data_IF_983294543765
#
_entry.id   IF_983294543765
#
_cell.length_a   1.000
_cell.length_b   1.000
_cell.length_c   1.000
_cell.angle_alpha   90.00
_cell.angle_beta   90.00
_cell.angle_gamma   90.00
#
_symmetry.space_group_name_H-M   'P 1'
#
loop_
_entity.id
_entity.type
_entity.pdbx_description
1 polymer ?
#
# COMPACT_ATOMS: atom_id res chain seq x y z
N UNK A 1 -8.22 -20.15 -3.71
CA UNK A 1 -9.67 -21.09 -4.86
C UNK A 1 -9.12 -21.52 -6.11
N UNK A 2 -9.88 -22.38 -6.90
CA UNK A 2 -9.70 -22.68 -8.15
C UNK A 2 -9.86 -21.49 -9.00
N UNK A 3 -8.91 -20.75 -9.59
CA UNK A 3 -9.13 -19.21 -10.46
C UNK A 3 -8.24 -19.31 -11.28
N UNK A 4 -8.67 -18.13 -12.22
CA UNK A 4 -8.11 -17.65 -13.09
C UNK A 4 -7.59 -16.16 -13.12
N UNK A 5 -8.08 -15.27 -12.55
CA UNK A 5 -7.73 -14.44 -11.67
C UNK A 5 -6.11 -13.88 -12.12
N UNK A 6 -5.68 -12.22 -12.14
CA UNK A 6 -4.29 -12.09 -12.34
C UNK A 6 -3.72 -12.51 -13.69
N UNK A 7 -4.08 -13.77 -14.34
CA UNK A 7 -3.50 -13.93 -15.39
C UNK A 7 -4.20 -13.48 -16.95
N UNK A 8 -3.20 -12.86 -17.75
CA UNK A 8 -3.86 -13.09 -19.14
C UNK A 8 -4.38 -13.93 -20.10
N UNK A 9 -5.31 -13.56 -20.06
CA UNK A 9 -5.77 -14.98 -21.22
C UNK A 9 -5.52 -14.47 -22.80
N UNK A 10 -4.92 -13.38 -23.39
CA UNK A 10 -4.30 -13.10 -24.32
C UNK A 10 -3.23 -13.37 -24.55
N UNK A 11 -2.58 -13.46 -23.34
CA UNK A 11 -0.81 -14.03 -23.35
C UNK A 11 -0.87 -15.49 -23.27
N UNK A 12 -2.09 -15.89 -23.05
CA UNK A 12 -2.47 -17.62 -23.58
C UNK A 12 -2.63 -18.04 -24.73
N UNK A 13 -3.46 -16.80 -24.92
CA UNK A 13 -3.73 -16.70 -27.02
C UNK A 13 -2.44 -16.75 -27.83
N UNK A 14 -1.72 -15.57 -27.57
CA UNK A 14 -0.88 -15.49 -28.06
C UNK A 14 0.77 -16.80 -27.83
N UNK A 15 0.22 -17.44 -26.60
CA UNK A 15 1.82 -18.56 -26.56
C UNK A 15 0.84 -19.72 -27.36
N UNK A 16 -0.29 -20.09 -27.70
CA UNK A 16 -0.76 -21.21 -28.11
C UNK A 16 -0.85 -20.96 -29.88
N UNK A 17 -0.69 -19.74 -30.05
CA UNK A 17 -0.26 -19.12 -31.84
C UNK A 17 1.12 -19.64 -31.70
N UNK A 18 2.14 -19.48 -30.90
CA UNK A 18 3.70 -19.33 -31.30
C UNK A 18 3.75 -20.50 -31.33
N UNK A 19 2.85 -22.29 -30.42
CA UNK A 19 3.38 -23.11 -30.33
C UNK A 19 2.83 -24.12 -31.87
N UNK A 20 1.77 -23.67 -32.32
CA UNK A 20 0.75 -23.86 -33.35
C UNK A 20 1.98 -23.41 -34.91
N UNK A 21 2.32 -22.39 -34.51
CA UNK A 21 3.04 -22.15 -35.55
C UNK A 21 4.78 -22.84 -35.69
N UNK A 22 4.95 -23.01 -34.77
CA UNK A 22 6.45 -23.25 -34.30
C UNK A 22 6.59 -24.74 -34.62
N UNK A 23 5.59 -25.31 -34.55
CA UNK A 23 5.79 -27.25 -34.43
C UNK A 23 4.97 -27.53 -35.62
N UNK A 24 4.99 -26.57 -36.65
CA UNK A 24 4.03 -27.17 -37.61
C UNK A 24 5.07 -28.49 -38.94
N UNK A 25 5.88 -28.61 -38.48
CA UNK A 25 6.90 -30.09 -38.96
C UNK A 25 6.53 -31.30 -38.19
N UNK A 26 6.33 -31.13 -37.02
CA UNK A 26 5.77 -32.33 -36.10
C UNK A 26 5.04 -33.91 -36.71
N UNK A 27 3.92 -33.24 -38.15
CA UNK A 27 3.92 -34.41 -38.97
C UNK A 27 4.79 -34.69 -40.25
N UNK A 28 5.41 -33.80 -40.71
CA UNK A 28 6.88 -34.01 -41.54
C UNK A 28 7.77 -34.82 -41.29
N UNK A 29 8.32 -34.46 -40.09
CA UNK A 29 9.56 -34.11 -40.03
C UNK A 29 10.06 -34.63 -38.73
N UNK A 30 10.12 -36.74 -38.23
CA UNK A 30 10.22 -36.89 -37.46
C UNK A 30 12.34 -36.30 -37.27
N UNK A 31 12.49 -36.41 -35.92
CA UNK A 31 13.62 -35.65 -35.46
C UNK A 31 14.08 -37.04 -34.66
N UNK A 32 13.03 -36.80 -33.17
CA UNK A 32 13.31 -38.05 -31.84
C UNK A 32 12.08 -38.29 -31.17
N UNK A 33 11.88 -39.55 -30.37
CA UNK A 33 10.76 -39.18 -29.75
C UNK A 33 10.63 -38.32 -28.54
N UNK A 34 11.60 -37.99 -27.94
CA UNK A 34 11.32 -37.07 -27.20
C UNK A 34 11.25 -35.41 -27.82
N UNK A 35 11.81 -35.06 -29.20
CA UNK A 35 11.30 -34.28 -29.92
C UNK A 35 9.63 -34.06 -30.17
N UNK A 36 9.44 -35.20 -30.87
CA UNK A 36 7.56 -35.59 -31.09
C UNK A 36 6.81 -35.19 -29.77
N UNK A 37 7.49 -36.20 -28.32
CA UNK A 37 6.47 -35.76 -27.34
C UNK A 37 6.60 -34.40 -26.86
N UNK A 38 7.35 -33.88 -26.88
CA UNK A 38 7.57 -32.46 -26.42
C UNK A 38 6.28 -31.63 -26.89
N UNK A 39 6.64 -31.32 -28.59
CA UNK A 39 6.06 -30.91 -29.14
C UNK A 39 4.52 -30.62 -29.26
N UNK A 40 4.04 -32.03 -28.58
CA UNK A 40 2.65 -32.14 -28.39
C UNK A 40 2.14 -32.22 -27.18
N UNK A 41 3.47 -32.20 -26.38
CA UNK A 41 3.06 -31.83 -25.07
C UNK A 41 2.61 -30.57 -24.77
N UNK A 42 3.79 -29.35 -25.38
CA UNK A 42 3.13 -28.08 -25.41
C UNK A 42 2.33 -27.48 -25.94
N UNK A 43 1.73 -28.08 -27.60
CA UNK A 43 0.10 -28.37 -28.03
C UNK A 43 -0.54 -28.56 -27.28
N UNK A 44 -0.99 -29.82 -26.40
CA UNK A 44 -1.89 -29.92 -25.50
C UNK A 44 -1.86 -29.19 -24.32
N UNK A 45 -0.48 -28.88 -23.64
CA UNK A 45 -0.70 -27.93 -22.11
C UNK A 45 -1.68 -26.70 -22.78
N UNK A 46 -1.13 -25.87 -23.88
CA UNK A 46 -1.50 -24.49 -24.04
C UNK A 46 -2.78 -24.26 -24.69
N UNK A 47 -3.43 -25.57 -25.58
CA UNK A 47 -4.61 -25.25 -25.68
C UNK A 47 -5.39 -25.76 -24.36
N UNK A 48 -4.91 -27.04 -23.45
CA UNK A 48 -5.58 -27.22 -22.11
C UNK A 48 -5.93 -25.75 -21.53
N UNK A 49 -4.66 -24.57 -21.16
CA UNK A 49 -4.48 -23.74 -20.53
C UNK A 49 -5.81 -22.71 -21.23
N UNK A 50 -6.01 -22.13 -22.50
CA UNK A 50 -6.39 -21.35 -23.21
C UNK A 50 -8.26 -21.96 -23.10
N UNK A 51 -8.40 -23.49 -23.08
CA UNK A 51 -10.05 -23.85 -22.77
C UNK A 51 -10.63 -23.50 -21.33
N UNK A 52 -9.40 -24.12 -20.41
CA UNK A 52 -9.40 -23.86 -18.99
C UNK A 52 -9.83 -22.38 -18.55
N UNK A 53 -9.01 -21.46 -18.91
CA UNK A 53 -9.62 -20.05 -18.87
C UNK A 53 -10.75 -19.73 -19.38
N UNK A 54 -11.09 -19.95 -20.94
CA UNK A 54 -12.25 -19.38 -21.73
C UNK A 54 -13.81 -20.12 -21.90
N UNK A 55 -13.78 -21.64 -20.62
CA UNK A 55 -14.36 -22.28 -21.03
C UNK A 55 -14.36 -22.67 -19.13
N UNK A 56 -13.69 -23.23 -18.39
CA UNK A 56 -13.76 -23.74 -17.35
C UNK A 56 -14.01 -22.99 -16.26
N UNK A 57 -13.14 -21.42 -16.08
CA UNK A 57 -12.93 -21.19 -15.22
C UNK A 57 -13.22 -19.26 -15.72
N UNK A 58 -14.37 -19.23 -17.07
CA UNK A 58 -14.32 -17.84 -16.92
C UNK A 58 -14.85 -17.15 -16.35
N UNK A 59 -15.93 -17.43 -15.13
CA UNK A 59 -16.05 -16.77 -13.99
C UNK A 59 -15.32 -16.00 -13.22
N UNK A 60 -13.94 -16.39 -13.27
CA UNK A 60 -12.96 -15.38 -12.54
C UNK A 60 -11.86 -14.80 -13.88
N UNK A 61 -12.11 -14.78 -14.97
CA UNK A 61 -11.24 -14.34 -15.68
C UNK A 61 -11.72 -12.71 -16.27
N UNK A 62 -11.07 -12.11 -15.50
CA UNK A 62 -10.93 -10.66 -15.96
C UNK A 62 -10.64 -10.31 -17.12
N UNK A 63 -12.40 -9.99 -17.59
CA UNK A 63 -12.27 -9.36 -18.97
C UNK A 63 -12.26 -7.65 -19.40
N UNK A 64 -12.05 -7.23 -18.12
CA UNK A 64 -12.09 -5.75 -18.42
C UNK A 64 -10.89 -5.12 -18.31
N UNK A 65 -10.01 -5.83 -17.07
CA UNK A 65 -8.54 -5.18 -17.18
C UNK A 65 -7.69 -6.20 -18.35
N UNK A 66 -7.98 -6.81 -18.45
CA UNK A 66 -7.20 -7.69 -19.91
C UNK A 66 -7.28 -7.17 -21.00
N UNK A 67 -7.27 -6.05 -21.60
CA UNK A 67 -7.93 -4.81 -22.52
C UNK A 67 -7.22 -4.67 -23.66
N UNK A 68 -5.82 -5.19 -23.38
CA UNK A 68 -4.41 -5.00 -24.18
C UNK A 68 -4.65 -5.35 -25.54
N UNK A 69 -4.34 -4.51 -27.02
CA UNK A 69 -5.01 -4.78 -28.06
C UNK A 69 -3.82 -6.08 -28.71
N UNK A 70 -3.92 -7.40 -29.24
CA UNK A 70 -3.04 -7.94 -29.65
C UNK A 70 -2.77 -7.80 -31.12
N UNK A 71 -3.59 -7.34 -31.67
CA UNK A 71 -3.40 -6.63 -33.12
C UNK A 71 -1.86 -5.94 -33.55
N UNK A 72 -1.71 -4.85 -32.31
CA UNK A 72 -0.50 -4.70 -32.16
C UNK A 72 1.69 -5.62 -32.32
N UNK A 73 0.99 -6.46 -31.52
CA UNK A 73 2.06 -7.59 -31.71
C UNK A 73 1.79 -8.72 -32.96
N UNK A 74 0.82 -9.10 -33.26
CA UNK A 74 0.44 -9.99 -34.58
C UNK A 74 0.61 -9.26 -35.59
N UNK A 75 0.18 -7.94 -36.09
CA UNK A 75 0.73 -7.27 -37.22
C UNK A 75 2.29 -7.02 -37.48
N UNK A 76 3.34 -6.75 -36.29
CA UNK A 76 4.55 -6.10 -36.76
C UNK A 76 5.56 -7.57 -36.96
N UNK A 77 5.02 -9.00 -36.18
CA UNK A 77 5.72 -10.32 -36.06
C UNK A 77 5.17 -9.91 -37.72
N UNK A 78 3.77 -10.86 -38.32
CA UNK A 78 3.84 -11.19 -39.66
C UNK A 78 4.39 -10.37 -40.27
N UNK A 79 4.63 -9.32 -40.49
CA UNK A 79 5.42 -8.14 -41.68
C UNK A 79 6.86 -8.13 -41.44
N UNK A 80 7.30 -8.71 -40.28
CA UNK A 80 8.82 -8.68 -40.33
C UNK A 80 9.30 -10.45 -40.30
N UNK A 81 8.02 -11.19 -40.65
CA UNK A 81 8.61 -13.02 -41.62
C UNK A 81 8.39 -13.32 -42.46
N UNK A 82 9.25 -13.88 -43.38
CA UNK A 82 9.68 -14.69 -44.19
C UNK A 82 9.13 -16.08 -44.08
N UNK A 83 8.70 -16.72 -42.64
CA UNK A 83 8.48 -18.15 -42.74
C UNK A 83 7.72 -18.20 -41.21
N UNK A 84 6.90 -19.26 -40.85
CA UNK A 84 5.76 -18.72 -39.87
C UNK A 84 6.68 -19.57 -38.97
N UNK A 85 8.17 -20.25 -38.71
CA UNK A 85 8.87 -20.27 -37.66
C UNK A 85 9.75 -19.40 -37.04
N UNK A 86 9.86 -17.80 -38.09
CA UNK A 86 10.25 -17.27 -37.62
C UNK A 86 9.10 -16.01 -37.37
N UNK A 87 7.79 -16.25 -37.53
CA UNK A 87 7.06 -15.57 -36.97
C UNK A 87 6.27 -16.16 -35.31
N UNK A 88 6.84 -17.26 -35.01
CA UNK A 88 6.77 -17.89 -34.03
C UNK A 88 7.88 -17.46 -32.92
N UNK A 89 8.80 -17.27 -33.29
CA UNK A 89 10.36 -16.42 -32.72
C UNK A 89 10.41 -15.18 -32.22
N UNK A 90 9.40 -13.98 -32.97
CA UNK A 90 8.92 -13.23 -32.74
C UNK A 90 7.70 -12.63 -32.07
N UNK A 91 7.02 -13.62 -32.35
CA UNK A 91 5.66 -13.12 -31.40
C UNK A 91 5.78 -13.65 -29.96
N UNK A 92 6.50 -14.85 -29.59
CA UNK A 92 7.04 -15.36 -28.66
C UNK A 92 7.74 -14.46 -27.59
N UNK A 93 8.19 -13.20 -28.52
CA UNK A 93 9.50 -12.75 -27.63
C UNK A 93 8.85 -11.13 -26.83
N UNK A 94 7.24 -10.91 -27.36
CA UNK A 94 6.39 -9.92 -26.89
C UNK A 94 5.25 -10.36 -27.00
N UNK A 95 4.87 -11.91 -26.70
CA UNK A 95 3.76 -12.91 -26.31
C UNK A 95 3.40 -12.27 -24.77
N UNK A 96 4.44 -11.77 -23.39
CA UNK A 96 3.92 -11.69 -22.57
C UNK A 96 3.27 -10.07 -22.19
N UNK A 97 3.73 -9.39 -23.61
CA UNK A 97 3.54 -7.90 -22.64
C UNK A 97 1.19 -7.58 -22.20
N UNK A 98 0.62 -8.64 -23.30
CA UNK A 98 -0.90 -8.24 -22.49
C UNK A 98 -0.92 -8.95 -20.58
N UNK A 99 0.16 -9.67 -20.33
CA UNK A 99 0.36 -10.09 -19.47
C UNK A 99 1.00 -8.70 -18.26
N UNK A 100 1.67 -8.11 -18.76
CA UNK A 100 2.02 -7.14 -18.36
C UNK A 100 1.42 -5.81 -17.86
N UNK A 101 0.88 -5.58 -19.37
CA UNK A 101 -0.48 -4.73 -19.35
C UNK A 101 -1.24 -5.16 -18.37
N UNK A 102 -1.53 -6.38 -17.91
CA UNK A 102 -2.73 -6.53 -17.29
C UNK A 102 -2.38 -6.30 -15.55
N UNK A 103 -1.11 -6.53 -15.31
CA UNK A 103 -0.68 -6.44 -13.51
C UNK A 103 -0.45 -5.37 -13.87
N UNK A 104 0.15 -4.46 -14.54
CA UNK A 104 0.35 -2.52 -14.69
C UNK A 104 -1.10 -2.13 -14.61
N UNK A 105 -2.41 -2.76 -14.59
CA UNK A 105 -3.90 -2.32 -14.54
C UNK A 105 -4.70 -2.80 -13.29
N UNK A 106 -3.88 -4.17 -12.98
CA UNK A 106 -4.44 -4.59 -11.32
C UNK A 106 -3.85 -3.84 -10.65
N UNK A 107 -3.02 -3.34 -10.36
CA UNK A 107 -1.92 -2.79 -9.12
C UNK A 107 -1.29 -3.90 -8.57
N UNK A 108 -1.85 -5.26 -8.38
CA UNK A 108 -1.63 -6.45 -7.76
C UNK A 108 -0.88 -7.77 -9.07
N UNK A 109 -0.08 -8.02 -8.03
CA UNK A 109 0.43 -9.45 -8.73
C UNK A 109 -0.22 -10.42 -7.51
N UNK A 110 -1.06 -10.75 -8.03
CA UNK A 110 -1.76 -11.80 -6.69
C UNK A 110 -0.56 -13.06 -7.16
N UNK A 111 -0.41 -14.22 -5.78
CA UNK A 111 0.88 -14.99 -5.96
C UNK A 111 0.38 -16.13 -6.97
N UNK A 112 -0.44 -16.13 -7.79
CA UNK A 112 -0.36 -17.42 -9.02
C UNK A 112 0.12 -16.55 -10.03
N UNK A 113 0.10 -15.15 -10.41
CA UNK A 113 0.71 -14.32 -11.13
C UNK A 113 2.19 -14.30 -11.15
N UNK A 114 2.77 -13.74 -9.61
CA UNK A 114 4.11 -13.76 -9.66
C UNK A 114 4.80 -15.43 -9.64
N UNK A 115 3.94 -16.75 -9.29
CA UNK A 115 4.45 -17.71 -9.94
C UNK A 115 5.03 -18.22 -11.06
N UNK A 116 3.65 -17.70 -11.54
CA UNK A 116 3.56 -17.62 -13.34
C UNK A 116 4.45 -17.08 -13.98
N UNK A 117 5.21 -16.07 -13.79
CA UNK A 117 5.78 -15.17 -14.64
C UNK A 117 7.01 -15.28 -13.58
N UNK A 118 7.43 -15.97 -12.83
CA UNK A 118 8.60 -15.84 -12.37
C UNK A 118 9.02 -17.89 -12.83
N UNK A 119 8.02 -18.58 -12.73
CA UNK A 119 8.42 -20.00 -13.94
C UNK A 119 8.31 -19.27 -15.16
N UNK A 120 8.11 -18.19 -15.76
CA UNK A 120 8.63 -17.83 -17.25
C UNK A 120 9.91 -17.09 -17.50
N UNK A 121 10.48 -16.48 -16.48
CA UNK A 121 11.38 -16.46 -15.90
C UNK A 121 12.57 -16.98 -15.85
N UNK A 122 12.30 -18.09 -15.32
CA UNK A 122 13.04 -19.15 -14.96
C UNK A 122 13.27 -19.78 -16.31
N UNK A 123 12.48 -20.66 -17.45
CA UNK A 123 12.42 -20.64 -18.69
C UNK A 123 13.68 -20.09 -19.68
N UNK A 124 13.02 -18.38 -19.33
CA UNK A 124 14.10 -17.64 -20.00
C UNK A 124 15.35 -17.67 -19.66
N UNK A 125 16.16 -17.70 -18.24
CA UNK A 125 17.07 -18.14 -17.86
C UNK A 125 17.36 -19.20 -18.34
N UNK A 126 16.54 -20.46 -18.38
CA UNK A 126 17.64 -21.83 -18.89
C UNK A 126 17.67 -21.50 -20.30
N UNK A 127 16.69 -20.85 -20.95
CA UNK A 127 16.98 -20.84 -22.28
C UNK A 127 18.55 -20.25 -22.94
N UNK A 128 18.34 -18.80 -22.48
CA UNK A 128 19.49 -17.93 -22.60
C UNK A 128 20.93 -18.91 -22.36
N UNK A 129 21.42 -19.49 -21.28
CA UNK A 129 22.56 -20.93 -20.92
C UNK A 129 22.17 -21.74 -21.94
N UNK A 130 21.36 -22.29 -22.51
CA UNK A 130 21.04 -23.15 -23.46
C UNK A 130 21.71 -22.66 -24.86
N UNK A 131 21.48 -21.66 -25.14
CA UNK A 131 21.67 -20.47 -26.76
C UNK A 131 23.72 -20.25 -26.21
N UNK A 132 24.11 -20.37 -24.68
CA UNK A 132 25.23 -19.99 -24.38
C UNK A 132 26.04 -21.24 -25.11
N UNK A 133 25.49 -22.59 -24.24
CA UNK A 133 26.09 -23.43 -24.53
C UNK A 133 25.96 -23.89 -25.88
N UNK A 134 24.70 -24.13 -26.91
CA UNK A 134 25.23 -24.29 -28.24
C UNK A 134 25.62 -23.25 -29.25
N UNK A 135 25.97 -21.93 -28.47
CA UNK A 135 27.03 -21.24 -29.29
C UNK A 135 28.64 -22.09 -28.66
N UNK A 136 28.96 -21.81 -27.53
CA UNK A 136 30.91 -22.51 -26.83
C UNK A 136 30.95 -24.07 -27.53
N UNK A 137 30.04 -24.59 -27.74
CA UNK A 137 30.14 -26.59 -27.88
C UNK A 137 29.75 -26.63 -29.56
N UNK A 138 28.64 -25.95 -29.90
CA UNK A 138 28.29 -26.62 -31.26
C UNK A 138 28.66 -25.62 -32.14
N UNK A 139 29.05 -24.57 -31.75
CA UNK A 139 29.69 -23.31 -32.55
C UNK A 139 28.35 -22.75 -33.32
N UNK A 140 27.44 -23.39 -32.92
CA UNK A 140 25.87 -22.56 -33.49
C UNK A 140 25.83 -21.16 -33.56
N UNK A 141 24.95 -20.15 -34.17
CA UNK A 141 24.69 -19.00 -33.97
C UNK A 141 23.56 -18.84 -35.38
N UNK A 142 22.44 -17.91 -34.09
CA UNK A 142 21.03 -17.36 -34.84
C UNK A 142 21.08 -16.47 -34.46
N UNK A 143 20.81 -15.39 -35.61
CA UNK A 143 20.52 -13.66 -35.26
C UNK A 143 19.05 -13.20 -35.04
N UNK A 144 18.21 -14.41 -35.10
CA UNK A 144 16.46 -13.93 -34.86
C UNK A 144 16.57 -14.44 -33.88
N UNK A 145 17.28 -15.30 -33.43
CA UNK A 145 16.66 -15.85 -31.98
C UNK A 145 17.49 -15.50 -30.77
N UNK A 146 18.87 -14.70 -31.32
CA UNK A 146 19.29 -13.88 -30.25
C UNK A 146 18.85 -12.55 -30.32
N UNK A 147 18.07 -11.87 -30.98
CA UNK A 147 17.73 -10.88 -31.26
C UNK A 147 16.56 -10.39 -30.20
N UNK A 148 15.74 -11.91 -30.96
CA UNK A 148 14.37 -11.99 -29.99
C UNK A 148 14.44 -11.90 -28.60
N UNK A 149 15.22 -12.70 -28.59
CA UNK A 149 15.85 -13.00 -27.29
C UNK A 149 16.51 -11.90 -26.07
N UNK A 150 17.08 -11.06 -26.74
CA UNK A 150 17.16 -9.77 -26.40
C UNK A 150 15.85 -8.90 -26.01
N UNK A 151 15.00 -8.87 -26.83
CA UNK A 151 14.09 -7.86 -26.45
C UNK A 151 13.00 -8.51 -25.58
N UNK A 152 12.83 -9.86 -25.88
CA UNK A 152 12.02 -10.96 -24.76
C UNK A 152 12.96 -10.86 -23.50
N UNK A 153 14.36 -10.67 -22.84
CA UNK A 153 14.92 -10.69 -21.79
C UNK A 153 14.46 -8.90 -21.06
N UNK A 154 14.45 -8.04 -21.77
CA UNK A 154 14.40 -6.74 -21.33
C UNK A 154 12.98 -6.47 -20.72
N UNK A 155 11.66 -7.48 -21.57
CA UNK A 155 10.27 -7.10 -20.96
C UNK A 155 10.29 -7.95 -20.06
N UNK A 156 11.51 -8.59 -19.59
CA UNK A 156 11.23 -9.69 -18.50
C UNK A 156 11.92 -8.85 -17.12
N UNK A 157 12.94 -8.46 -17.89
CA UNK A 157 13.91 -7.36 -16.51
C UNK A 157 12.94 -6.02 -15.92
N UNK A 158 12.36 -5.49 -17.04
CA UNK A 158 11.10 -4.56 -16.76
C UNK A 158 9.95 -4.84 -15.67
N UNK A 159 9.84 -6.06 -16.01
CA UNK A 159 8.73 -6.71 -15.06
C UNK A 159 9.21 -7.22 -13.46
N UNK A 160 10.48 -7.74 -13.56
CA UNK A 160 11.28 -8.11 -12.11
C UNK A 160 11.44 -6.58 -11.47
N UNK A 161 11.85 -5.48 -12.34
CA UNK A 161 12.37 -4.50 -11.56
C UNK A 161 10.75 -3.26 -10.87
N UNK A 162 9.86 -3.75 -11.40
CA UNK A 162 8.70 -3.28 -11.10
C UNK A 162 8.06 -4.14 -9.54
N UNK A 163 8.62 -5.03 -9.71
CA UNK A 163 7.98 -6.32 -8.84
C UNK A 163 8.81 -5.87 -7.23
N UNK A 164 10.32 -5.74 -7.28
CA UNK A 164 11.23 -5.84 -6.47
C UNK A 164 10.94 -4.89 -5.37
N UNK A 165 9.74 -4.41 -5.20
CA UNK A 165 9.44 -3.68 -3.60
C UNK A 165 10.50 -3.01 -3.10
N UNK A 166 10.64 -2.02 -4.07
CA UNK A 166 11.29 -0.59 -3.78
C UNK A 166 10.82 0.79 -4.33
N UNK A 167 9.66 0.99 -3.60
CA UNK A 167 9.23 2.38 -3.51
C UNK A 167 10.30 3.41 -2.99
N UNK A 168 10.30 4.24 -4.42
CA UNK A 168 11.35 5.41 -4.29
C UNK A 168 10.99 5.91 -2.64
N UNK A 169 12.21 6.54 -1.91
CA UNK A 169 12.07 7.06 -0.59
C UNK A 169 11.71 8.65 -1.01
N UNK A 170 10.09 8.95 -0.61
CA UNK A 170 9.69 10.07 -1.72
C UNK A 170 9.77 11.45 -0.36
N UNK A 171 10.02 11.01 0.74
CA UNK A 171 10.23 12.30 1.19
C UNK A 171 11.89 12.37 2.09
N UNK A 172 12.67 13.04 2.43
CA UNK A 172 13.61 13.97 3.35
C UNK A 172 13.50 14.51 4.24
N UNK A 173 13.93 14.84 5.58
CA UNK A 173 13.33 16.10 6.29
C UNK A 173 13.95 17.73 6.13
N UNK A 174 13.55 18.61 5.88
CA UNK A 174 13.46 19.84 5.60
C UNK A 174 14.02 20.78 7.10
N UNK A 175 13.71 22.53 6.41
CA UNK A 175 14.49 23.17 7.76
C UNK A 175 13.14 23.09 8.23
N UNK A 176 12.87 23.09 9.41
CA UNK A 176 11.88 22.75 10.73
C UNK A 176 12.22 24.73 11.26
N UNK A 177 10.96 25.29 11.49
CA UNK A 177 11.39 26.97 11.53
C UNK A 177 10.90 26.66 12.97
N UNK A 178 11.06 27.95 13.79
CA UNK A 178 11.01 28.14 14.63
C UNK A 178 9.98 28.01 15.55
N UNK A 179 9.68 27.35 17.25
CA UNK A 179 8.81 27.36 17.81
C UNK A 179 7.86 28.58 17.76
N UNK A 180 5.95 27.94 18.18
CA UNK A 180 5.56 29.51 18.00
C UNK A 180 5.19 29.57 19.57
N UNK A 181 4.74 30.77 19.78
CA UNK A 181 4.50 31.32 21.02
C UNK A 181 3.00 30.81 21.46
N UNK A 182 2.54 30.56 22.60
CA UNK A 182 1.10 30.68 23.06
C UNK A 182 1.00 31.06 24.13
N UNK A 183 0.31 32.59 23.78
CA UNK A 183 -0.10 33.56 24.68
C UNK A 183 -0.37 33.09 26.36
N UNK A 184 -0.07 33.89 27.00
CA UNK A 184 -0.10 33.88 28.52
C UNK A 184 -1.56 33.17 29.57
N UNK A 185 -2.61 33.79 29.03
CA UNK A 185 -3.50 33.21 28.88
C UNK A 185 -4.44 32.12 29.26
N UNK A 186 -3.91 31.14 27.91
CA UNK A 186 -4.11 30.21 27.44
C UNK A 186 -3.84 28.71 28.61
N UNK A 187 -4.68 28.31 29.23
CA UNK A 187 -3.55 26.60 30.38
C UNK A 187 -3.35 26.30 29.60
N UNK A 188 -1.87 25.70 30.16
CA UNK A 188 -0.61 24.53 29.52
C UNK A 188 -0.66 24.04 30.24
N UNK A 189 -0.59 22.41 29.53
CA UNK A 189 -0.18 21.22 30.70
C UNK A 189 1.16 21.02 31.05
N UNK A 190 1.12 20.23 31.68
CA UNK A 190 2.46 19.93 33.13
C UNK A 190 3.91 19.70 32.08
N UNK A 191 3.50 19.37 30.73
CA UNK A 191 4.94 19.46 29.96
C UNK A 191 5.44 20.52 29.19
N UNK A 192 4.60 21.65 29.34
CA UNK A 192 4.89 23.21 28.53
C UNK A 192 5.93 23.80 29.66
N UNK A 193 5.92 23.13 30.62
CA UNK A 193 6.81 24.10 31.50
C UNK A 193 8.47 23.48 32.46
N UNK A 194 8.34 21.97 31.37
CA UNK A 194 9.35 20.90 32.05
C UNK A 194 9.31 19.59 31.30
N UNK A 195 10.01 18.95 30.72
CA UNK A 195 10.38 18.10 30.18
C UNK A 195 9.83 16.63 31.05
N UNK A 196 8.92 16.11 30.92
CA UNK A 196 8.21 15.20 30.88
C UNK A 196 8.45 13.77 30.24
N UNK A 197 8.46 12.29 30.62
CA UNK A 197 8.27 11.26 29.56
C UNK A 197 6.58 11.15 29.09
N UNK A 198 6.53 11.02 27.79
CA UNK A 198 5.20 10.79 27.28
C UNK A 198 4.28 9.78 28.34
N UNK A 199 3.08 9.35 27.85
CA UNK A 199 2.28 8.67 29.28
C UNK A 199 1.72 8.73 30.25
N UNK A 200 0.51 8.35 31.05
CA UNK A 200 -0.26 8.32 31.68
C UNK A 200 0.63 8.16 33.31
N UNK A 201 0.09 9.42 34.08
CA UNK A 201 0.88 9.52 36.02
C UNK A 201 0.06 8.85 36.86
N UNK A 202 -1.36 8.36 36.43
CA UNK A 202 -2.23 8.17 37.22
C UNK A 202 -2.02 6.48 37.46
N UNK A 203 -1.36 6.04 36.87
CA UNK A 203 -1.05 4.58 37.17
C UNK A 203 -2.94 3.82 36.87
N UNK A 204 -3.64 4.38 36.08
CA UNK A 204 -5.05 3.68 35.70
C UNK A 204 -5.60 4.31 34.41
N UNK A 205 -6.35 3.98 33.70
CA UNK A 205 -7.34 4.75 32.54
C UNK A 205 -8.27 5.63 33.73
N UNK A 206 -8.97 6.23 33.06
CA UNK A 206 -10.10 7.31 33.50
C UNK A 206 -11.27 6.95 33.17
N UNK A 207 -11.82 6.61 33.84
CA UNK A 207 -13.33 6.64 33.89
C UNK A 207 -13.85 7.90 33.77
N UNK A 208 -14.24 8.63 32.58
CA UNK A 208 -14.54 10.16 33.09
C UNK A 208 -16.14 10.41 33.68
N UNK A 209 -16.08 11.46 34.31
CA UNK A 209 -17.44 12.41 34.77
C UNK A 209 -18.24 12.64 33.53
N UNK A 210 -19.24 12.98 33.80
CA UNK A 210 -20.21 13.76 32.73
C UNK A 210 -19.39 14.90 32.05
N UNK A 211 -19.14 16.01 33.57
CA UNK A 211 -18.30 17.10 32.93
C UNK A 211 -17.03 17.05 32.14
N UNK A 212 -16.50 15.92 32.19
CA UNK A 212 -15.29 15.50 31.91
C UNK A 212 -15.25 15.03 30.23
N UNK A 213 -16.74 14.19 30.38
CA UNK A 213 -17.04 13.88 28.80
C UNK A 213 -17.60 15.38 27.87
N UNK A 214 -18.19 16.10 28.84
CA UNK A 214 -18.40 17.33 27.97
C UNK A 214 -17.47 18.13 27.51
N UNK A 215 -16.14 17.77 27.88
CA UNK A 215 -15.13 19.14 27.92
C UNK A 215 -14.18 17.82 27.12
N UNK A 216 -14.33 16.47 26.81
CA UNK A 216 -13.73 15.72 25.65
C UNK A 216 -14.44 16.04 23.94
N UNK A 217 -15.81 16.05 24.64
CA UNK A 217 -16.52 16.60 23.08
C UNK A 217 -16.54 17.87 22.07
N UNK A 218 -16.23 18.67 23.49
CA UNK A 218 -15.57 20.19 23.15
C UNK A 218 -14.16 20.06 22.38
N UNK A 219 -13.12 19.79 23.15
CA UNK A 219 -12.18 19.16 22.49
C UNK A 219 -12.04 18.32 20.92
N UNK A 220 -12.83 17.42 20.96
CA UNK A 220 -12.97 16.66 19.78
C UNK A 220 -13.56 17.39 18.52
N UNK A 221 -14.30 17.78 18.90
CA UNK A 221 -14.80 18.84 18.12
C UNK A 221 -14.09 20.35 17.37
N UNK A 222 -13.40 20.67 17.90
CA UNK A 222 -12.06 21.84 18.01
C UNK A 222 -11.23 20.90 16.72
N UNK A 223 -10.47 19.97 17.24
CA UNK A 223 -9.47 19.27 16.48
C UNK A 223 -9.99 18.28 15.38
N UNK A 224 -10.95 18.24 15.00
CA UNK A 224 -11.80 17.61 13.71
C UNK A 224 -11.80 19.31 12.38
N UNK A 225 -12.10 20.13 13.10
CA UNK A 225 -12.32 21.62 12.64
C UNK A 225 -10.77 22.07 12.13
N UNK A 226 -9.53 21.33 12.51
CA UNK A 226 -8.27 21.93 11.81
C UNK A 226 -7.73 21.44 10.31
N UNK A 227 -8.02 20.21 10.04
CA UNK A 227 -7.43 19.55 8.95
C UNK A 227 -7.72 19.60 7.25
N UNK A 228 -8.69 20.30 7.22
CA UNK A 228 -9.44 20.42 5.51
C UNK A 228 -8.48 21.52 4.97
N UNK A 229 -6.91 21.14 4.58
CA UNK A 229 -6.56 22.89 4.36
C UNK A 229 -5.23 21.96 3.30
N UNK A 230 -4.55 21.30 3.17
CA UNK A 230 -4.11 20.85 2.13
C UNK A 230 -3.97 20.77 0.57
N UNK A 231 -3.70 21.41 -0.26
CA UNK A 231 -3.38 21.95 -1.52
C UNK A 231 -2.21 21.67 -1.65
N UNK A 232 -2.13 21.61 -3.52
CA UNK A 232 -0.78 21.92 -4.36
C UNK A 232 0.19 22.91 -4.10
N UNK A 233 1.27 23.18 -3.39
CA UNK A 233 1.83 24.05 -2.90
C UNK A 233 1.50 24.59 -1.43
N UNK A 234 0.08 23.85 -0.85
CA UNK A 234 0.49 24.00 0.31
C UNK A 234 0.79 22.45 1.21
N UNK A 235 0.65 22.06 2.30
CA UNK A 235 1.93 21.63 3.24
C UNK A 235 1.62 20.85 4.49
N UNK A 236 3.02 20.83 5.24
CA UNK A 236 3.30 20.17 6.60
C UNK A 236 4.31 21.32 7.69
N UNK A 237 4.95 22.14 8.08
CA UNK A 237 5.75 23.50 8.51
C UNK A 237 5.52 25.45 7.93
N UNK A 238 4.17 25.84 6.74
CA UNK A 238 3.75 26.41 5.71
C UNK A 238 1.89 26.14 5.84
N UNK A 239 0.67 25.83 6.81
CA UNK A 239 -0.43 25.42 6.98
C UNK A 239 -0.67 26.13 8.74
N UNK A 240 0.16 26.81 9.57
CA UNK A 240 -0.04 26.47 11.03
C UNK A 240 -0.37 28.01 11.56
N UNK A 241 0.19 28.62 11.16
CA UNK A 241 -0.09 29.83 11.13
C UNK A 241 -1.82 30.28 11.03
N UNK A 242 -2.40 29.21 10.21
CA UNK A 242 -3.80 28.59 10.15
C UNK A 242 -4.35 28.01 11.51
N UNK A 243 -4.47 27.02 12.05
CA UNK A 243 -4.25 26.63 13.12
C UNK A 243 -4.07 25.98 14.04
N UNK A 244 -2.77 26.52 14.26
CA UNK A 244 -2.38 26.72 15.47
C UNK A 244 -3.34 28.36 16.03
N UNK A 245 -2.87 29.14 15.29
CA UNK A 245 -3.80 29.93 15.38
C UNK A 245 -5.25 29.78 15.57
N UNK A 246 -5.86 28.51 14.98
CA UNK A 246 -7.37 28.39 14.92
C UNK A 246 -7.58 27.79 16.35
N UNK A 247 -6.17 26.82 16.93
CA UNK A 247 -5.99 26.81 18.32
C UNK A 247 -5.96 28.10 19.39
N UNK A 248 -5.41 28.87 18.81
CA UNK A 248 -4.80 30.14 20.11
C UNK A 248 -6.52 30.91 19.84
N UNK A 249 -6.95 31.42 18.47
CA UNK A 249 -8.60 32.28 18.37
C UNK A 249 -9.46 31.13 19.24
N UNK A 250 -9.45 29.76 19.42
CA UNK A 250 -10.39 29.03 20.13
C UNK A 250 -10.37 29.22 22.06
N UNK A 251 -9.15 29.61 22.28
CA UNK A 251 -8.67 29.35 23.70
C UNK A 251 -7.92 28.11 23.88
N UNK A 252 -7.51 27.33 23.70
CA UNK A 252 -6.48 26.01 23.55
C UNK A 252 -5.60 26.05 23.64
N UNK A 253 -5.04 24.90 23.66
CA UNK A 253 -3.73 24.86 23.76
C UNK A 253 -2.90 23.90 22.80
N UNK A 254 -2.16 23.74 21.82
CA UNK A 254 -1.20 22.92 21.03
C UNK A 254 -0.71 21.99 21.54
N UNK A 255 -1.67 20.82 21.47
CA UNK A 255 -1.38 19.87 21.92
C UNK A 255 0.08 19.33 22.33
N UNK A 256 0.56 18.71 21.12
CA UNK A 256 1.92 17.76 20.53
C UNK A 256 2.97 18.78 21.30
N UNK A 257 2.59 20.33 20.78
CA UNK A 257 4.17 21.35 21.29
C UNK A 257 4.46 21.46 22.48
N UNK A 258 5.70 20.70 22.62
CA UNK A 258 6.74 20.59 23.40
C UNK A 258 6.27 18.92 24.43
N UNK A 259 5.54 17.98 23.58
CA UNK A 259 5.43 17.07 24.21
C UNK A 259 6.13 15.88 23.81
N UNK A 260 7.05 15.30 25.20
CA UNK A 260 8.57 14.85 24.87
C UNK A 260 9.57 15.76 24.10
N UNK A 261 9.38 16.85 24.33
CA UNK A 261 9.95 17.87 23.24
C UNK A 261 10.34 18.13 21.93
N UNK A 262 8.85 17.45 21.58
CA UNK A 262 8.65 17.67 19.75
C UNK A 262 8.49 19.29 19.68
N UNK A 263 8.71 19.59 18.31
CA UNK A 263 9.14 21.05 18.29
C UNK A 263 7.54 21.87 17.56
N UNK A 264 6.69 21.05 17.66
CA UNK A 264 5.98 21.59 16.40
C UNK A 264 4.39 21.10 17.07
N UNK A 265 3.25 21.56 16.24
CA UNK A 265 1.50 21.42 17.05
C UNK A 265 0.74 20.34 16.46
N UNK A 266 1.17 19.67 15.22
CA UNK A 266 1.02 18.52 15.00
C UNK A 266 1.99 17.59 14.25
N UNK A 267 1.95 16.60 14.01
CA UNK A 267 2.70 15.49 13.22
C UNK A 267 1.93 15.86 11.90
N UNK A 268 2.55 15.48 10.68
CA UNK A 268 2.07 15.85 9.30
C UNK A 268 3.22 14.60 8.25
N UNK A 269 2.41 13.49 8.36
CA UNK A 269 2.77 12.36 7.33
C UNK A 269 2.69 12.11 6.04
N UNK A 270 3.50 12.51 5.64
CA UNK A 270 3.63 12.40 3.74
C UNK A 270 4.20 11.14 3.43
N UNK A 271 3.30 10.83 2.55
CA UNK A 271 3.73 9.10 1.84
C UNK A 271 3.97 8.32 2.73
N UNK A 272 5.34 8.11 2.65
CA UNK A 272 6.47 7.02 3.67
C UNK A 272 6.95 7.39 4.79
N UNK A 273 6.22 8.36 5.40
CA UNK A 273 6.21 8.59 6.78
C UNK A 273 5.01 7.90 7.39
N UNK A 274 5.22 6.95 8.46
CA UNK A 274 4.00 5.98 8.98
C UNK A 274 3.37 7.33 10.16
N UNK A 275 3.96 7.92 10.72
CA UNK A 275 3.77 9.22 11.87
C UNK A 275 4.22 9.89 12.15
N UNK A 276 4.10 11.04 13.25
CA UNK A 276 5.06 11.55 13.73
C UNK A 276 5.60 12.16 13.06
N UNK A 277 5.62 12.63 11.64
CA UNK A 277 6.46 13.39 10.68
C UNK A 277 6.84 14.87 11.20
N UNK A 278 7.89 15.45 11.51
CA UNK A 278 8.05 16.81 11.83
C UNK A 278 7.64 18.08 11.02
N UNK A 279 6.67 18.82 11.47
CA UNK A 279 6.01 19.71 10.69
C UNK A 279 8.09 20.89 10.23
N UNK A 280 7.80 21.10 8.63
CA UNK A 280 9.03 21.76 8.17
C UNK A 280 8.94 22.21 6.99
N UNK A 281 8.53 24.01 6.91
CA UNK A 281 9.13 24.80 6.23
C UNK A 281 7.50 25.18 5.15
N UNK A 282 6.67 24.43 5.05
CA UNK A 282 5.29 24.18 4.65
C UNK A 282 4.69 23.54 4.87
N UNK A 283 3.59 23.78 5.96
CA UNK A 283 2.72 23.47 8.13
C UNK A 283 1.68 22.74 8.07
N UNK A 284 0.79 23.09 9.32
CA UNK A 284 0.45 22.09 10.50
C UNK A 284 -1.65 21.90 10.08
N UNK A 285 -2.46 21.59 11.48
CA UNK A 285 -2.87 21.35 12.52
C UNK A 285 -4.23 20.21 13.15
N UNK A 286 -4.80 19.65 14.20
CA UNK A 286 -4.31 19.32 15.06
C UNK A 286 -5.24 19.67 16.98
N UNK A 287 -4.92 19.36 17.51
CA UNK A 287 -5.26 19.19 19.46
C UNK A 287 -4.93 17.55 20.11
N UNK A 288 -6.13 18.31 21.76
CA UNK A 288 -6.34 16.77 22.35
C UNK A 288 -7.72 16.11 22.06
N UNK A 289 -8.78 16.30 21.43
CA UNK A 289 -9.37 15.71 20.52
C UNK A 289 -8.20 15.60 19.46
N UNK A 290 -7.75 14.11 19.64
CA UNK A 290 -7.04 13.30 18.55
C UNK A 290 -7.55 12.64 17.62
N UNK A 291 -7.06 12.86 16.47
CA UNK A 291 -7.24 12.62 15.15
C UNK A 291 -6.65 13.01 13.95
N UNK A 292 -6.63 12.27 12.89
CA UNK A 292 -5.49 12.20 12.07
C UNK A 292 -6.84 11.47 10.99
N UNK A 293 -6.54 12.08 9.61
CA UNK A 293 -7.29 11.97 7.83
C UNK A 293 -5.89 11.88 7.41
N UNK A 294 -5.98 11.28 6.33
CA UNK A 294 -5.31 10.84 5.23
C UNK A 294 -5.59 11.74 3.71
N UNK A 295 -5.13 13.43 3.68
CA UNK A 295 -5.75 13.92 2.59
C UNK A 295 -5.16 13.04 1.20
N UNK A 296 -5.74 13.16 -0.21
CA UNK A 296 -5.20 13.23 -1.41
C UNK A 296 -5.65 14.70 -1.96
N UNK A 297 -3.74 14.76 -2.11
CA UNK A 297 -3.39 16.17 -2.88
C UNK A 297 -3.01 15.96 -4.51
N UNK A 298 -3.72 16.89 -5.05
CA UNK A 298 -3.76 17.01 -6.57
C UNK A 298 -4.29 15.58 -7.52
N UNK A 299 -3.57 14.92 -8.02
CA UNK A 299 -3.76 13.68 -9.08
C UNK A 299 -3.00 12.74 -8.43
N UNK A 300 -4.12 11.57 -7.78
CA UNK A 300 -3.38 10.31 -7.08
C UNK A 300 -3.58 9.47 -7.55
N UNK A 301 -3.07 8.44 -7.62
CA UNK A 301 -3.21 7.15 -8.44
C UNK A 301 -3.62 6.58 -7.86
N UNK A 302 -4.16 5.10 -8.30
CA UNK A 302 -5.13 4.23 -7.73
C UNK A 302 -4.64 3.14 -6.57
N UNK A 303 -3.52 2.90 -6.33
CA UNK A 303 -3.22 2.37 -5.16
C UNK A 303 -2.97 3.40 -4.21
N UNK A 304 -2.58 4.62 -3.99
CA UNK A 304 -2.47 5.61 -3.06
C UNK A 304 -4.40 5.87 -2.46
N UNK A 305 -5.48 5.96 -4.23
CA UNK A 305 -6.61 6.34 -3.67
C UNK A 305 -7.33 4.75 -2.82
N UNK A 306 -6.90 3.60 -2.91
CA UNK A 306 -6.90 2.79 -2.76
C UNK A 306 -6.59 2.45 -1.05
N UNK A 307 -5.89 2.70 -0.60
CA UNK A 307 -5.15 2.82 0.64
C UNK A 307 -5.84 3.80 1.13
N UNK A 308 -5.90 4.99 0.96
CA UNK A 308 -6.98 6.03 2.00
C UNK A 308 -8.38 5.55 1.85
N UNK A 309 -8.79 5.15 1.42
CA UNK A 309 -10.41 4.54 1.74
C UNK A 309 -10.11 3.29 2.44
N UNK A 310 -9.28 2.43 1.89
CA UNK A 310 -8.90 0.80 2.99
C UNK A 310 -8.81 1.57 4.57
N UNK A 311 -7.87 2.33 4.47
CA UNK A 311 -7.72 2.40 6.15
C UNK A 311 -8.85 3.37 7.02
N UNK A 312 -9.24 4.24 5.78
CA UNK A 312 -10.52 4.95 6.43
C UNK A 312 -11.89 4.16 6.80
N UNK A 313 -11.79 3.18 5.68
CA UNK A 313 -12.89 1.70 6.07
C UNK A 313 -12.66 0.94 7.54
N UNK A 314 -10.92 0.52 7.10
CA UNK A 314 -10.94 -0.20 8.52
C UNK A 314 -10.78 0.64 9.99
N UNK A 315 -10.60 2.05 9.86
CA UNK A 315 -11.00 2.99 11.19
C UNK A 315 -12.97 2.63 11.34
N UNK A 316 -13.62 3.00 10.49
CA UNK A 316 -15.29 3.03 10.77
C UNK A 316 -15.47 1.58 11.28
N UNK A 317 -14.83 0.47 10.50
CA UNK A 317 -15.27 -0.82 11.21
C UNK A 317 -14.81 -0.69 12.35
N UNK A 318 -13.27 -1.09 13.04
CA UNK A 318 -13.09 -1.15 13.94
C UNK A 318 -13.98 -0.12 15.33
N UNK A 319 -14.08 0.77 14.80
CA UNK A 319 -14.96 1.36 15.69
C UNK A 319 -16.33 0.66 16.04
N UNK A 320 -17.34 0.45 14.86
CA UNK A 320 -18.48 -0.47 14.88
C UNK A 320 -18.61 -1.89 16.05
N UNK A 321 -17.17 -2.09 16.06
CA UNK A 321 -16.69 -3.14 17.06
C UNK A 321 -17.15 -3.18 18.44
N UNK A 322 -16.67 -2.01 18.97
CA UNK A 322 -16.46 -1.22 20.01
C UNK A 322 -17.47 -1.08 21.01
N UNK A 323 -17.85 -1.28 22.26
CA UNK A 323 -18.72 -1.38 22.82
C UNK A 323 -18.50 -1.95 24.67
N UNK A 324 -19.65 -1.60 25.64
CA UNK A 324 -19.46 -2.27 26.74
C UNK A 324 -18.89 -3.86 26.84
N UNK A 325 -17.74 -4.48 27.60
CA UNK A 325 -17.43 -5.19 27.71
C UNK A 325 -16.81 -6.27 26.49
N UNK A 326 -16.45 -5.59 25.05
CA UNK A 326 -15.64 -5.96 24.57
C UNK A 326 -14.16 -5.71 24.79
N UNK A 327 -13.36 -6.49 24.24
CA UNK A 327 -11.98 -6.79 25.02
C UNK A 327 -10.91 -5.61 23.76
N UNK A 328 -10.57 -4.93 23.98
CA UNK A 328 -9.83 -4.17 23.01
C UNK A 328 -8.60 -5.12 21.79
N UNK A 329 -8.30 -6.22 22.32
CA UNK A 329 -7.76 -6.91 21.31
C UNK A 329 -8.55 -7.55 20.03
N UNK A 330 -9.53 -7.04 20.26
CA UNK A 330 -10.16 -7.58 19.19
C UNK A 330 -10.19 -6.42 17.94
N UNK A 331 -9.69 -5.24 18.49
CA UNK A 331 -9.67 -3.77 17.10
C UNK A 331 -8.10 -4.86 16.10
N UNK A 332 -6.96 -5.01 17.35
CA UNK A 332 -5.66 -5.64 16.54
C UNK A 332 -6.19 -7.01 15.77
N UNK A 333 -7.01 -7.96 16.15
CA UNK A 333 -7.17 -8.83 15.19
C UNK A 333 -8.08 -8.89 13.80
N UNK A 334 -9.27 -7.48 14.21
CA UNK A 334 -9.85 -6.97 12.96
C UNK A 334 -9.07 -6.19 12.07
N UNK A 335 -8.10 -5.24 12.37
CA UNK A 335 -6.89 -5.13 11.42
C UNK A 335 -6.00 -6.02 11.08
N UNK A 336 -5.78 -6.79 11.26
CA UNK A 336 -4.64 -7.86 10.75
C UNK A 336 -5.76 -8.79 9.90
N UNK A 337 -6.92 -9.23 10.27
CA UNK A 337 -7.67 -10.11 8.87
C UNK A 337 -8.24 -9.10 7.55
N UNK A 338 -8.25 -8.17 8.15
CA UNK A 338 -8.52 -6.85 6.93
C UNK A 338 -7.36 -6.73 6.05
N UNK A 339 -6.31 -6.54 6.65
CA UNK A 339 -5.01 -6.28 5.69
C UNK A 339 -4.64 -7.70 5.01
N UNK A 340 -4.81 -9.16 5.80
CA UNK A 340 -4.39 -10.42 4.43
C UNK A 340 -5.66 -10.06 3.54
N UNK A 341 -6.85 -9.51 3.83
CA UNK A 341 -7.86 -9.83 3.03
C UNK A 341 -7.55 -8.65 1.40
N UNK A 342 -6.45 -7.84 1.94
CA UNK A 342 -6.21 -6.29 0.92
C UNK A 342 -4.75 -6.32 0.25
N UNK A 343 -4.13 -7.30 0.59
CA UNK A 343 -2.78 -6.99 0.32
C UNK A 343 -2.21 -5.62 0.95
N UNK A 344 -2.27 -5.52 1.96
CA UNK A 344 -1.98 -4.63 3.02
C UNK A 344 -1.30 -5.14 4.39
N UNK A 345 -0.30 -4.22 5.03
CA UNK A 345 0.19 -4.25 5.87
C UNK A 345 -0.21 -4.21 7.07
N UNK A 346 -0.08 -3.68 8.42
CA UNK A 346 -0.30 -2.98 9.47
C UNK A 346 0.89 -2.50 10.36
N UNK A 347 1.16 -1.16 10.57
CA UNK A 347 2.09 -0.83 11.36
C UNK A 347 1.98 -0.68 12.52
N UNK A 348 2.22 -2.32 13.41
CA UNK A 348 1.70 -2.30 14.45
C UNK A 348 2.48 -1.48 15.52
N UNK A 349 3.72 -1.25 15.07
CA UNK A 349 4.90 -0.50 16.32
C UNK A 349 4.24 0.77 16.57
N UNK A 350 3.47 1.01 16.31
CA UNK A 350 2.26 2.28 17.07
C UNK A 350 0.75 1.88 16.79
N UNK A 351 0.09 2.18 17.98
CA UNK A 351 -1.14 1.82 18.31
C UNK A 351 -2.09 2.86 19.40
N UNK A 352 -3.09 2.84 18.95
CA UNK A 352 -4.37 3.34 19.85
C UNK A 352 -3.68 3.68 21.06
N UNK A 353 -4.26 4.70 22.34
CA UNK A 353 -4.19 4.94 23.12
C UNK A 353 -5.48 5.44 23.75
N UNK A 354 -5.38 5.23 25.48
CA UNK A 354 -6.56 6.39 26.22
C UNK A 354 -5.78 7.70 26.36
N UNK A 355 -6.79 8.83 26.38
CA UNK A 355 -6.72 9.79 26.08
C UNK A 355 -7.99 10.61 27.44
N UNK A 356 -7.52 11.79 27.46
CA UNK A 356 -8.05 12.41 28.70
C UNK A 356 -7.55 13.87 29.17
N UNK A 357 -7.69 13.28 30.82
CA UNK A 357 -6.44 14.53 31.29
C UNK A 357 -5.08 14.40 30.79
N UNK A 358 -4.50 13.40 30.08
CA UNK A 358 -3.02 13.07 29.96
C UNK A 358 -3.39 12.93 28.20
N UNK A 359 -2.33 13.20 27.27
CA UNK A 359 -2.25 12.91 26.35
C UNK A 359 -2.44 11.35 25.81
N UNK A 360 -1.45 10.89 26.48
CA UNK A 360 -1.60 9.08 25.94
C UNK A 360 -1.54 8.30 27.45
N UNK A 361 -1.93 7.16 27.14
CA UNK A 361 -2.28 5.91 28.46
C UNK A 361 -2.16 4.92 27.24
N UNK A 362 -0.98 4.11 27.74
CA UNK A 362 -0.73 3.02 27.09
C UNK A 362 -1.15 1.80 27.71
N UNK A 363 -2.13 1.50 28.69
CA UNK A 363 -2.86 0.49 30.04
C UNK A 363 -3.83 0.65 29.74
N UNK A 364 -4.14 -1.08 28.93
CA UNK A 364 -5.56 -1.86 28.31
C UNK A 364 -6.08 -2.38 29.59
N UNK A 365 -7.02 -2.09 29.74
CA UNK A 365 -7.02 -3.61 31.12
C UNK A 365 -8.61 -4.51 30.65
N UNK A 366 -8.03 -4.74 29.68
CA UNK A 366 -8.74 -5.73 28.59
C UNK A 366 -9.90 -5.70 28.20
N UNK A 367 -10.78 -5.46 29.22
CA UNK A 367 -12.07 -4.92 28.43
C UNK A 367 -12.31 -3.28 28.76
N UNK A 368 -13.09 -2.81 27.09
CA UNK A 368 -13.98 -1.44 27.36
C UNK A 368 -14.91 -1.38 28.54
N UNK A 369 -14.83 -0.52 29.14
CA UNK A 369 -16.47 0.09 29.92
C UNK A 369 -17.02 1.17 29.63
N UNK A 370 -18.27 1.59 30.13
CA UNK A 370 -18.81 3.05 29.84
C UNK A 370 -17.57 4.45 30.70
N UNK A 371 -18.26 5.36 29.83
CA UNK A 371 -16.90 6.54 30.57
C UNK A 371 -15.22 6.26 30.27
N UNK A 372 -14.96 5.12 29.51
CA UNK A 372 -13.80 5.21 28.99
C UNK A 372 -13.49 5.84 27.89
N UNK A 373 -12.46 6.65 27.45
CA UNK A 373 -12.16 7.46 26.21
C UNK A 373 -10.61 7.32 25.30
N UNK A 374 -10.60 6.63 24.20
CA UNK A 374 -9.54 6.19 23.56
C UNK A 374 -9.16 6.73 22.22
N UNK A 375 -8.27 6.65 21.65
CA UNK A 375 -8.08 6.32 20.25
C UNK A 375 -8.17 5.35 19.49
N UNK A 376 -8.43 5.27 18.29
CA UNK A 376 -8.36 4.33 17.51
C UNK A 376 -7.43 4.77 15.92
N UNK A 377 -6.34 4.26 15.60
CA UNK A 377 -5.67 5.12 14.40
C UNK A 377 -4.75 4.09 13.47
N UNK A 378 -5.63 3.82 12.95
CA UNK A 378 -5.01 2.40 12.38
C UNK A 378 -3.63 2.80 10.99
N UNK A 379 -2.79 2.50 11.14
CA UNK A 379 -1.79 2.79 10.15
C UNK A 379 -1.45 1.86 9.03
N UNK A 380 -1.82 2.12 7.89
CA UNK A 380 -1.43 0.19 6.67
C UNK A 380 -0.85 1.05 5.81
N UNK A 381 0.17 0.11 5.79
CA UNK A 381 1.38 0.18 4.38
C UNK A 381 0.94 -0.33 3.38
N UNK A 382 1.37 -0.21 1.69
CA UNK A 382 1.49 -1.08 0.82
C UNK A 382 2.72 -1.45 0.65
N UNK A 383 3.07 -1.74 1.53
CA UNK A 383 4.70 -2.58 1.74
C UNK A 383 5.00 -3.64 3.13
N UNK A 384 5.83 -3.19 3.40
CA UNK A 384 6.06 -3.88 5.03
C UNK A 384 5.85 -3.03 6.22
N UNK A 385 5.16 -3.85 7.40
CA UNK A 385 5.04 -3.47 8.46
C UNK A 385 5.94 -2.43 8.87
N UNK A 386 7.36 -2.64 9.06
CA UNK A 386 8.86 -2.62 9.69
C UNK A 386 9.56 -1.00 9.28
N UNK A 387 9.73 -0.28 10.56
CA UNK A 387 10.15 0.83 10.71
C UNK A 387 11.30 1.31 10.88
N UNK A 388 11.75 3.06 10.59
CA UNK A 388 12.96 3.32 11.27
C UNK A 388 12.06 4.73 12.08
N UNK A 389 12.64 5.40 13.06
CA UNK A 389 12.67 6.58 13.68
C UNK A 389 14.02 7.55 12.93
N UNK A 390 13.56 8.50 12.81
CA UNK A 390 15.02 9.48 12.00
C UNK A 390 15.59 10.29 13.09
N UNK A 391 16.89 10.70 12.67
CA UNK A 391 17.50 11.51 13.59
C UNK A 391 17.08 12.94 14.41
N UNK A 392 15.81 12.75 13.78
CA UNK A 392 15.18 14.10 14.42
C UNK A 392 14.15 13.75 15.57
N UNK A 393 14.19 12.36 15.83
CA UNK A 393 13.78 11.41 17.23
C UNK A 393 12.20 11.05 17.32
N UNK A 394 11.85 11.58 15.98
CA UNK A 394 10.33 11.58 16.04
C UNK A 394 9.61 11.01 14.60
N UNK A 395 10.20 11.63 13.61
CA UNK A 395 9.67 11.01 12.27
C UNK A 395 9.84 9.38 11.94
N UNK A 396 9.16 8.77 11.68
CA UNK A 396 8.91 7.10 11.80
C UNK A 396 8.27 6.79 10.09
N UNK A 397 9.38 6.27 9.35
CA UNK A 397 9.54 5.93 7.71
C UNK A 397 9.47 4.59 7.66
N UNK A 398 8.85 3.89 6.87
CA UNK A 398 8.82 2.53 6.18
C UNK A 398 10.01 2.38 6.11
N UNK A 399 10.83 1.41 6.04
CA UNK A 399 11.88 0.88 5.95
C UNK A 399 12.32 0.82 4.20
N UNK A 400 11.18 0.02 3.33
CA UNK A 400 11.14 -0.21 2.24
C UNK A 400 10.67 1.13 1.30
N UNK A 401 10.32 2.34 1.47
CA UNK A 401 9.70 3.12 1.53
C UNK A 401 8.34 3.15 0.96
N UNK A 402 7.75 2.26 1.05
CA UNK A 402 6.31 2.56 0.92
C UNK A 402 5.17 3.50 1.75
N UNK A 403 4.37 3.93 0.83
CA UNK A 403 3.61 4.65 1.20
C UNK A 403 2.42 3.79 2.08
N UNK A 404 2.20 4.74 3.26
CA UNK A 404 1.38 4.71 4.30
C UNK A 404 -0.08 5.04 4.31
N UNK A 405 -1.02 5.44 5.27
CA UNK A 405 -1.95 5.87 5.36
C UNK A 405 -2.60 5.58 6.87
N UNK A 406 -2.96 6.64 7.57
CA UNK A 406 -3.22 6.56 9.39
C UNK A 406 -5.06 7.25 8.87
N UNK A 407 -5.43 6.97 9.28
CA UNK A 407 -6.66 7.51 10.18
C UNK A 407 -7.04 7.53 11.82
N UNK A 408 -7.83 8.59 12.01
CA UNK A 408 -7.83 8.16 13.70
C UNK A 408 -9.35 8.92 13.61
N UNK A 409 -10.00 8.38 15.57
CA UNK A 409 -10.45 9.15 15.86
C UNK A 409 -10.99 8.73 17.43
N UNK A 410 -10.18 9.40 18.35
CA UNK A 410 -10.63 9.90 19.52
C UNK A 410 -12.24 9.08 20.07
N UNK A 411 -12.74 8.22 20.67
CA UNK A 411 -14.01 7.67 20.62
C UNK A 411 -14.45 7.34 22.65
N UNK A 412 -15.17 7.41 22.32
CA UNK A 412 -16.12 7.21 24.28
C UNK A 412 -17.10 5.79 24.27
N UNK A 413 -16.34 5.43 25.04
CA UNK A 413 -17.49 4.43 25.51
C UNK A 413 -18.70 4.68 26.14
N UNK A 414 -19.94 4.18 25.76
CA UNK A 414 -21.32 4.67 26.49
C UNK A 414 -21.69 3.39 26.92
N UNK A 415 -22.85 3.11 27.79
CA UNK A 415 -23.65 2.47 28.28
C UNK A 415 -24.03 1.67 27.34
N UNK A 416 -24.44 1.93 26.13
CA UNK A 416 -25.43 0.64 25.00
C UNK A 416 -23.89 0.72 24.06
N UNK A 417 -22.91 1.41 23.62
CA UNK A 417 -22.43 0.94 22.38
C UNK A 417 -21.10 2.24 22.70
N UNK A 418 -20.78 2.70 21.65
CA UNK A 418 -20.04 4.00 21.30
C UNK A 418 -20.41 5.66 20.77
N UNK A 419 -19.80 6.40 21.30
CA UNK A 419 -19.76 7.55 20.61
C UNK A 419 -18.74 8.25 20.12
N UNK A 420 -18.53 8.82 18.60
CA UNK A 420 -16.84 9.33 18.06
C UNK A 420 -16.82 10.85 18.44
N UNK A 421 -16.17 11.20 19.16
CA UNK A 421 -16.01 12.67 19.90
C UNK A 421 -15.48 13.35 19.00
N UNK A 422 -14.75 13.14 17.85
CA UNK A 422 -13.74 13.73 16.74
C UNK A 422 -14.86 14.10 15.26
N UNK A 423 -16.33 13.71 15.33
CA UNK A 423 -17.01 13.88 14.18
C UNK A 423 -17.74 15.15 14.29
N UNK A 424 -17.39 15.95 12.82
CA UNK A 424 -17.93 17.23 13.19
C UNK A 424 -19.58 17.76 13.01
#
# INVERSE_FOLDING_TARGET
TRSCAGISGKSQILFAVVYLTRYLDLFTTYVSLYNSVMKVLFLATSGATVYLMYVKFKATYDHNHDSFRIEFLLVPCALLSLVLWTFSIYLESVAILPQLFLVSRTGEAESITSHYLFALGSYRALYLLNWVYRYMVESHYDLIAIFAGVVQTVLYCDFFYLDTGKYEQIVSTGLVSPERSVPEEIEKPPYYFKNLPPGNTLGSPEIKTPNQIEAMRLSGKLAARCGKLATVGTTTDEIDAFAHDRIIASNAYPSPLRYAGFPKSICTSINNIACHGIPDDLFFNGYHGDCSETFLVGEVDERGSFLVEATRSCLDQCISLCGPGVEFNEIGKFIENYCDERGLESIAAFIGHGIGSYFHDNEFPGKMQPGMTFTIEPILSLGGSEIAVLDDGWTAISLDGARSAQFEHTILITETGTEILTRD
#
